data_IF_111453303015
#
_entry.id   IF_111453303015
#
_cell.length_a   1.000
_cell.length_b   1.000
_cell.length_c   1.000
_cell.angle_alpha   90.00
_cell.angle_beta   90.00
_cell.angle_gamma   90.00
#
_symmetry.space_group_name_H-M   'P 1'
#
loop_
_entity.id
_entity.type
_entity.pdbx_description
1 polymer ?
#
# COMPACT_ATOMS: atom_id res chain seq x y z
N UNK A 1 -17.14 6.28 23.95
CA UNK A 1 -16.77 5.09 25.08
C UNK A 1 -16.32 4.24 24.76
N UNK A 2 -14.72 3.94 24.39
CA UNK A 2 -13.76 2.97 24.26
C UNK A 2 -13.62 1.61 24.51
N UNK A 3 -13.44 0.61 24.48
CA UNK A 3 -13.18 -0.59 25.35
C UNK A 3 -12.14 -1.25 24.30
N UNK A 4 -11.22 -2.51 25.25
CA UNK A 4 -10.47 -2.98 24.38
C UNK A 4 -11.16 -4.05 23.27
N UNK A 5 -9.96 -4.61 22.21
CA UNK A 5 -10.17 -4.86 21.42
C UNK A 5 -9.19 -6.15 20.80
N UNK A 6 -9.87 -7.09 20.55
CA UNK A 6 -9.00 -8.46 20.00
C UNK A 6 -9.04 -8.38 18.42
N UNK A 7 -7.95 -8.93 17.51
CA UNK A 7 -7.55 -9.14 16.29
C UNK A 7 -7.26 -7.53 16.15
N UNK A 8 -6.01 -7.40 17.39
CA UNK A 8 -5.31 -5.89 17.07
C UNK A 8 -3.74 -5.80 17.08
N UNK A 9 -3.25 -5.25 16.43
CA UNK A 9 -1.58 -5.25 17.09
C UNK A 9 -0.92 -3.58 17.47
N UNK A 10 0.28 -3.79 17.76
CA UNK A 10 0.70 -2.20 18.03
C UNK A 10 2.38 -2.58 17.92
N UNK A 11 2.99 -2.11 17.35
CA UNK A 11 4.65 -1.71 17.17
C UNK A 11 4.87 -0.09 16.44
N UNK A 12 6.24 -0.12 16.84
CA UNK A 12 7.05 1.79 16.37
C UNK A 12 6.83 0.95 14.51
N UNK A 13 6.54 2.64 14.27
CA UNK A 13 6.47 2.46 12.68
C UNK A 13 8.21 3.01 12.00
N UNK A 14 8.02 2.71 11.04
CA UNK A 14 9.55 3.04 9.98
C UNK A 14 8.99 3.23 8.58
N UNK A 15 9.90 4.38 7.85
CA UNK A 15 9.62 4.51 6.78
C UNK A 15 10.21 3.41 5.72
N UNK A 16 9.20 2.95 5.05
CA UNK A 16 9.76 2.38 3.40
C UNK A 16 9.11 3.06 2.36
N UNK A 17 10.24 3.66 1.31
CA UNK A 17 9.76 4.55 0.18
C UNK A 17 9.40 3.27 -1.36
N UNK A 18 9.49 1.92 -1.07
CA UNK A 18 9.44 0.90 -2.00
C UNK A 18 8.22 0.60 -1.64
N UNK A 19 7.27 0.46 -0.42
CA UNK A 19 6.02 -0.07 -0.55
C UNK A 19 5.04 1.13 -1.37
N UNK A 20 3.74 0.73 -1.85
CA UNK A 20 3.08 1.44 -2.36
C UNK A 20 2.44 2.38 -1.51
N UNK A 21 1.42 3.15 -1.15
CA UNK A 21 0.88 4.19 -0.43
C UNK A 21 -0.43 3.66 0.22
N UNK A 22 -0.95 2.82 -0.14
CA UNK A 22 -2.22 1.91 0.06
C UNK A 22 -1.46 0.58 0.86
N UNK A 23 -0.02 0.54 1.18
CA UNK A 23 0.50 -0.78 1.67
C UNK A 23 1.05 -0.68 3.05
N UNK A 24 1.12 -1.23 3.90
CA UNK A 24 1.58 -1.42 4.91
C UNK A 24 2.47 -2.91 4.92
N UNK A 25 3.67 -2.99 5.54
CA UNK A 25 5.11 -4.03 6.04
C UNK A 25 4.25 -4.06 7.25
N UNK A 26 4.16 -5.42 7.59
CA UNK A 26 3.69 -5.96 9.04
C UNK A 26 4.78 -7.33 8.93
N UNK A 27 5.95 -7.00 10.39
CA UNK A 27 6.34 -8.28 10.85
C UNK A 27 5.61 -9.71 10.70
N UNK A 28 6.32 -10.82 10.22
CA UNK A 28 5.98 -11.99 10.68
C UNK A 28 5.59 -12.48 11.04
N UNK A 29 6.25 -12.15 12.71
CA UNK A 29 5.36 -12.51 14.07
C UNK A 29 3.99 -11.71 14.78
N UNK A 30 3.82 -10.65 13.99
CA UNK A 30 2.20 -9.95 14.18
C UNK A 30 1.73 -11.54 13.02
N UNK A 31 1.98 -11.28 11.85
CA UNK A 31 0.98 -11.43 10.84
C UNK A 31 0.74 -13.61 11.36
N UNK A 32 1.51 -14.14 11.82
CA UNK A 32 1.87 -15.20 12.97
C UNK A 32 0.60 -15.45 13.69
N UNK A 33 0.32 -14.30 14.68
CA UNK A 33 -0.56 -14.17 15.56
C UNK A 33 -1.83 -13.90 15.31
N UNK A 34 -1.61 -13.22 14.51
CA UNK A 34 -3.19 -12.14 13.69
C UNK A 34 -3.31 -13.51 12.47
N UNK A 35 -5.40 -13.83 12.66
CA UNK A 35 -5.81 -14.52 12.25
C UNK A 35 -6.95 -13.90 11.38
N UNK A 36 -7.14 -14.68 10.35
CA UNK A 36 -8.56 -14.35 9.90
C UNK A 36 -9.71 -14.95 9.22
N UNK A 37 -10.78 -15.38 9.53
CA UNK A 37 -11.29 -16.86 9.60
C UNK A 37 -12.24 -17.01 7.94
N UNK A 38 -11.36 -18.12 7.45
CA UNK A 38 -12.31 -17.71 5.99
C UNK A 38 -12.88 -19.36 5.79
N UNK A 39 -14.56 -18.88 5.22
CA UNK A 39 -14.93 -19.95 4.84
C UNK A 39 -14.45 -20.92 4.37
N UNK A 40 -14.28 -22.61 4.32
CA UNK A 40 -14.10 -23.32 3.21
C UNK A 40 -15.38 -23.44 2.49
N UNK A 41 -14.47 -23.15 1.31
CA UNK A 41 -15.41 -23.38 -0.14
C UNK A 41 -14.51 -24.29 -1.33
N UNK A 42 -15.20 -25.14 -2.38
CA UNK A 42 -14.64 -25.49 -3.08
C UNK A 42 -13.41 -25.10 -4.25
N UNK A 43 -13.46 -23.71 -3.87
CA UNK A 43 -12.30 -22.94 -4.47
C UNK A 43 -11.46 -23.20 -3.59
N UNK A 44 -11.15 -22.73 -2.36
CA UNK A 44 -9.84 -22.81 -1.55
C UNK A 44 -9.73 -23.44 -0.97
N UNK A 45 -10.48 -24.79 -0.56
CA UNK A 45 -10.33 -25.84 0.38
C UNK A 45 -9.11 -26.64 -0.34
N UNK A 46 -8.26 -26.66 -0.89
CA UNK A 46 -6.95 -27.39 -1.54
C UNK A 46 -5.88 -26.92 -0.28
N UNK A 47 -6.42 -25.16 -0.98
CA UNK A 47 -5.42 -24.23 -0.28
C UNK A 47 -5.76 -24.08 1.00
N UNK A 48 -6.32 -24.42 1.73
CA UNK A 48 -6.95 -24.10 3.00
C UNK A 48 -6.26 -25.73 3.69
N UNK A 49 -6.41 -26.68 3.51
CA UNK A 49 -5.72 -27.88 3.70
C UNK A 49 -4.70 -27.85 3.79
N UNK A 50 -4.08 -27.20 2.96
CA UNK A 50 -1.99 -26.98 3.14
C UNK A 50 -1.64 -26.03 4.29
N UNK A 51 -2.70 -25.03 4.45
CA UNK A 51 -2.41 -24.36 5.47
C UNK A 51 -2.59 -25.11 6.82
N UNK A 52 -3.47 -26.04 6.87
CA UNK A 52 -3.74 -26.53 8.33
C UNK A 52 -2.68 -27.55 7.96
N UNK A 53 -2.42 -28.28 7.31
CA UNK A 53 -1.53 -29.34 7.39
C UNK A 53 0.34 -29.16 7.87
N UNK A 54 0.42 -27.62 7.44
CA UNK A 54 1.49 -26.55 8.15
C UNK A 54 1.32 -26.51 9.35
N UNK A 55 0.32 -26.12 10.09
CA UNK A 55 -0.38 -25.67 11.31
C UNK A 55 0.41 -24.61 11.93
N UNK A 56 0.04 -24.31 13.05
CA UNK A 56 0.25 -22.87 13.48
C UNK A 56 2.12 -22.70 13.64
N UNK A 57 2.77 -23.63 13.73
CA UNK A 57 4.08 -23.19 14.14
C UNK A 57 5.14 -22.42 12.84
N UNK A 58 4.58 -22.75 11.74
CA UNK A 58 5.05 -22.26 10.83
C UNK A 58 3.99 -21.36 9.68
N UNK A 59 4.97 -20.13 9.21
CA UNK A 59 4.75 -19.13 8.37
C UNK A 59 4.64 -19.74 7.05
N UNK A 60 3.36 -19.49 5.96
CA UNK A 60 1.95 -19.17 6.09
C UNK A 60 1.55 -20.58 6.89
N UNK A 61 0.78 -20.35 7.90
CA UNK A 61 -0.46 -21.22 8.32
C UNK A 61 -1.78 -21.34 8.39
N UNK A 62 -2.22 -21.84 9.90
CA UNK A 62 -3.53 -21.69 10.28
C UNK A 62 -3.23 -21.85 11.55
N UNK A 63 -3.90 -21.57 12.51
CA UNK A 63 -4.29 -21.43 14.25
C UNK A 63 -5.46 -22.31 14.58
N UNK A 64 -6.79 -22.43 13.90
CA UNK A 64 -8.24 -23.23 14.34
C UNK A 64 -8.83 -23.64 12.95
N UNK A 65 -9.46 -24.64 13.28
CA UNK A 65 -10.10 -25.30 12.56
C UNK A 65 -12.23 -25.25 13.59
N UNK A 66 -12.72 -24.50 12.63
CA UNK A 66 -13.96 -24.30 13.57
C UNK A 66 -15.20 -25.07 12.48
N UNK A 67 -15.75 -25.83 13.24
CA UNK A 67 -16.66 -26.97 12.34
C UNK A 67 -18.44 -26.35 12.45
N UNK A 68 -19.10 -26.76 11.42
CA UNK A 68 -20.63 -26.06 11.41
C UNK A 68 -21.34 -26.45 12.94
N UNK A 69 -20.90 -27.06 13.93
CA UNK A 69 -21.88 -27.45 15.42
C UNK A 69 -20.74 -26.47 15.79
N UNK A 70 -20.19 -25.67 15.45
CA UNK A 70 -19.37 -24.63 16.30
C UNK A 70 -18.04 -25.43 17.37
N UNK A 71 -17.65 -26.37 17.17
CA UNK A 71 -16.69 -27.27 17.75
C UNK A 71 -15.48 -26.50 17.55
N UNK A 72 -14.36 -26.24 17.92
CA UNK A 72 -12.65 -25.40 17.52
C UNK A 72 -11.99 -26.59 17.63
N UNK A 73 -11.54 -26.48 17.09
CA UNK A 73 -9.92 -27.69 17.04
C UNK A 73 -8.77 -26.73 16.79
N UNK A 74 -7.66 -27.13 18.18
CA UNK A 74 -6.35 -26.25 18.34
C UNK A 74 -5.04 -26.49 17.26
N UNK A 75 -4.56 -26.06 16.30
CA UNK A 75 -3.50 -26.60 15.42
C UNK A 75 -2.86 -26.89 16.41
N UNK A 76 -2.18 -26.46 17.11
CA UNK A 76 -1.04 -26.42 18.15
C UNK A 76 -0.92 -27.52 19.12
N UNK A 77 -1.90 -27.90 19.25
CA UNK A 77 -1.71 -29.64 20.61
C UNK A 77 -1.86 -30.83 19.76
N UNK A 78 -1.27 -30.70 18.40
CA UNK A 78 -1.38 -32.13 17.63
C UNK A 78 -2.52 -32.54 17.59
N UNK A 79 -3.62 -31.96 16.34
CA UNK A 79 -4.83 -32.95 16.14
C UNK A 79 -4.81 -33.80 15.59
N UNK A 80 -5.39 -35.08 15.95
CA UNK A 80 -5.30 -36.31 14.86
C UNK A 80 -5.60 -36.34 13.49
N UNK A 81 -4.74 -36.92 12.45
CA UNK A 81 -5.09 -36.73 11.17
C UNK A 81 -6.61 -36.75 11.10
N UNK A 82 -7.44 -37.58 11.23
CA UNK A 82 -9.07 -37.18 11.18
C UNK A 82 -9.70 -35.84 11.40
N UNK A 83 -8.91 -35.07 12.42
CA UNK A 83 -9.50 -34.21 12.84
C UNK A 83 -9.09 -32.88 11.79
N UNK A 84 -8.29 -33.21 10.95
CA UNK A 84 -7.39 -32.20 10.26
C UNK A 84 -8.31 -31.79 8.77
N UNK A 85 -8.93 -33.07 8.18
CA UNK A 85 -9.73 -33.02 7.19
C UNK A 85 -11.10 -31.78 7.05
N UNK A 86 -10.99 -31.09 5.85
CA UNK A 86 -11.71 -29.56 5.77
C UNK A 86 -12.80 -30.18 5.20
N UNK A 87 -13.92 -29.95 5.36
CA UNK A 87 -15.57 -29.97 3.95
C UNK A 87 -16.06 -28.66 4.29
N UNK A 88 -16.39 -28.17 3.32
CA UNK A 88 -17.48 -27.18 2.89
C UNK A 88 -18.18 -26.48 3.76
N UNK A 89 -18.14 -25.29 4.07
CA UNK A 89 -19.13 -24.68 5.46
C UNK A 89 -18.06 -24.44 6.82
N UNK A 90 -17.12 -25.43 6.77
CA UNK A 90 -15.85 -25.15 8.31
C UNK A 90 -15.68 -23.90 7.75
N UNK A 91 -14.58 -23.18 8.98
CA UNK A 91 -14.18 -21.99 8.75
C UNK A 91 -12.71 -22.16 9.35
N UNK A 92 -11.21 -21.97 8.71
CA UNK A 92 -10.59 -21.51 9.17
C UNK A 92 -9.94 -20.43 9.76
N UNK A 93 -9.07 -20.17 10.89
CA UNK A 93 -8.85 -19.28 10.95
C UNK A 93 -7.28 -19.06 10.76
N UNK A 94 -6.93 -18.98 9.47
CA UNK A 94 -5.77 -19.02 9.01
C UNK A 94 -4.90 -17.67 9.42
N UNK A 95 -3.31 -17.66 9.46
CA UNK A 95 -2.68 -16.42 9.26
C UNK A 95 -3.28 -15.47 8.74
N UNK A 96 -2.71 -14.32 8.94
CA UNK A 96 -2.61 -12.97 8.28
C UNK A 96 -1.56 -13.02 7.28
N UNK A 97 -2.37 -13.18 5.63
CA UNK A 97 -1.47 -13.38 4.59
C UNK A 97 -1.27 -11.41 3.87
N UNK A 98 -0.05 -11.76 2.82
CA UNK A 98 0.00 -10.72 1.81
C UNK A 98 -1.31 -10.37 1.28
N UNK A 99 -1.63 -8.91 1.34
CA UNK A 99 -2.88 -8.51 0.30
C UNK A 99 -4.49 -8.09 1.00
N UNK A 100 -4.16 -9.23 2.25
CA UNK A 100 -4.97 -8.95 3.31
C UNK A 100 -5.34 -7.37 3.90
N UNK A 101 -6.83 -7.16 4.05
CA UNK A 101 -7.00 -5.65 3.90
C UNK A 101 -7.02 -5.59 6.15
N UNK A 102 -6.82 -4.35 6.32
CA UNK A 102 -6.60 -3.74 7.42
C UNK A 102 -6.60 -2.33 7.67
N UNK A 103 -7.41 -2.50 8.99
CA UNK A 103 -7.56 -0.54 9.53
C UNK A 103 -6.68 -0.07 10.39
N UNK A 104 -5.44 0.73 9.67
CA UNK A 104 -4.50 1.64 10.32
C UNK A 104 -4.65 2.87 10.94
N UNK A 105 -4.25 2.94 11.98
CA UNK A 105 -4.36 4.11 12.60
C UNK A 105 -3.11 4.90 13.92
N UNK A 106 -3.18 5.85 14.14
CA UNK A 106 -2.54 6.88 15.03
C UNK A 106 -3.17 7.47 15.82
N UNK A 107 -2.76 7.08 17.39
CA UNK A 107 -3.67 7.97 18.42
C UNK A 107 -2.92 9.02 18.66
N UNK A 108 -3.61 9.96 19.27
CA UNK A 108 -4.78 10.76 19.28
C UNK A 108 -5.54 10.63 17.68
N UNK A 109 -6.59 9.76 17.10
CA UNK A 109 -7.26 9.94 15.85
C UNK A 109 -7.91 11.20 16.06
N UNK A 110 -7.65 12.25 15.33
CA UNK A 110 -8.44 13.85 15.64
C UNK A 110 -9.25 13.96 14.10
N UNK A 111 -8.78 13.57 12.81
CA UNK A 111 -9.89 13.52 11.77
C UNK A 111 -9.98 11.96 11.69
N UNK A 112 -10.65 11.80 10.22
CA UNK A 112 -11.04 10.70 9.71
C UNK A 112 -10.10 9.85 8.86
N UNK A 113 -9.14 10.53 8.57
CA UNK A 113 -7.72 9.99 7.83
C UNK A 113 -6.78 9.84 9.02
N UNK A 114 -6.96 9.36 10.27
CA UNK A 114 -6.16 8.93 11.37
C UNK A 114 -6.41 7.81 11.48
N UNK A 115 -7.86 7.14 10.44
CA UNK A 115 -8.01 5.72 10.27
C UNK A 115 -8.22 5.93 8.97
N UNK A 116 -7.26 4.59 8.61
CA UNK A 116 -7.48 4.70 6.79
C UNK A 116 -7.20 2.93 6.86
N UNK A 117 -7.74 2.62 5.64
CA UNK A 117 -7.82 1.00 5.22
C UNK A 117 -6.20 1.10 4.59
N UNK A 118 -5.83 -0.41 4.54
CA UNK A 118 -4.26 -0.39 3.83
C UNK A 118 -4.05 -1.91 3.46
N UNK A 119 -4.09 -2.29 2.82
CA UNK A 119 -2.71 -3.74 2.41
C UNK A 119 -1.67 -4.88 3.09
N UNK A 120 -1.53 -5.37 3.02
CA UNK A 120 -0.57 -5.91 4.34
C UNK A 120 0.22 -5.89 3.52
N UNK A 121 1.47 -6.02 3.50
CA UNK A 121 2.95 -6.89 3.09
C UNK A 121 3.34 -7.16 4.09
N UNK A 122 4.18 -8.63 4.48
CA UNK A 122 4.34 -9.41 5.27
C UNK A 122 5.87 -9.11 4.85
N UNK A 123 6.76 -8.56 6.25
CA UNK A 123 8.58 -8.59 6.13
C UNK A 123 9.21 -8.98 7.09
N UNK A 124 10.38 -9.81 6.91
CA UNK A 124 10.68 -10.17 7.85
C UNK A 124 11.36 -8.87 9.71
N UNK A 125 10.81 -8.36 9.70
CA UNK A 125 11.82 -7.51 10.64
C UNK A 125 10.08 -7.01 11.57
N UNK A 126 10.88 -6.50 12.96
CA UNK A 126 9.41 -6.15 13.58
C UNK A 126 8.94 -4.78 14.21
N UNK A 127 9.06 -3.82 12.94
CA UNK A 127 8.35 -2.90 13.08
C UNK A 127 6.79 -2.44 11.62
N UNK A 128 6.22 -1.63 12.15
CA UNK A 128 5.44 -1.48 10.74
C UNK A 128 6.08 -0.86 9.92
N UNK A 129 5.61 -0.50 8.49
CA UNK A 129 6.62 0.24 7.62
C UNK A 129 5.53 0.81 6.98
N UNK A 130 5.50 1.99 6.16
CA UNK A 130 4.65 2.53 5.56
C UNK A 130 5.35 3.89 4.40
N UNK A 131 4.86 4.20 3.85
CA UNK A 131 4.95 5.10 2.71
C UNK A 131 5.34 6.60 2.79
N UNK A 132 6.30 6.99 2.78
CA UNK A 132 6.39 8.41 3.48
C UNK A 132 5.61 9.08 2.83
N UNK A 133 4.67 9.42 1.41
CA UNK A 133 3.73 9.95 1.65
C UNK A 133 2.37 10.25 2.63
N UNK A 134 2.05 8.98 3.19
CA UNK A 134 1.00 8.64 4.19
C UNK A 134 1.32 9.23 5.34
N UNK A 135 2.60 9.17 5.52
CA UNK A 135 2.65 10.50 7.20
C UNK A 135 1.73 11.13 7.15
N UNK A 136 1.35 12.42 6.65
CA UNK A 136 0.95 13.76 6.63
C UNK A 136 -0.54 13.16 7.43
N UNK A 137 -1.31 12.74 6.68
CA UNK A 137 -2.79 12.17 7.19
C UNK A 137 -2.49 11.84 8.73
N UNK A 138 -1.79 10.91 9.01
CA UNK A 138 -1.35 10.24 10.65
C UNK A 138 -0.70 11.42 11.36
N UNK A 139 -0.14 12.58 10.80
CA UNK A 139 0.49 13.65 11.58
C UNK A 139 2.03 12.66 11.89
N UNK A 140 2.45 11.74 11.63
CA UNK A 140 2.96 10.42 12.27
C UNK A 140 4.35 11.12 12.14
N UNK A 141 5.99 10.64 12.54
CA UNK A 141 6.96 10.86 12.20
C UNK A 141 7.56 9.50 12.76
N UNK A 142 8.84 9.03 12.95
CA UNK A 142 9.56 8.37 12.92
C UNK A 142 10.73 8.18 14.19
N UNK A 143 10.57 9.12 14.93
CA UNK A 143 11.46 9.18 16.07
C UNK A 143 11.28 8.36 16.98
N UNK A 144 10.11 7.50 17.38
CA UNK A 144 9.77 6.36 18.27
C UNK A 144 8.29 6.18 18.28
N UNK A 145 7.30 6.80 17.59
CA UNK A 145 6.61 6.35 17.16
C UNK A 145 5.57 5.25 16.86
N UNK A 146 3.96 4.75 17.36
CA UNK A 146 3.80 3.85 17.31
C UNK A 146 2.30 3.35 17.13
N UNK A 147 1.96 2.84 16.27
CA UNK A 147 0.56 2.69 15.45
C UNK A 147 -0.27 1.25 15.93
N UNK A 148 -1.51 1.56 15.42
CA UNK A 148 -2.15 0.62 16.10
C UNK A 148 -2.75 0.01 14.54
N UNK A 149 -2.54 -1.68 14.49
CA UNK A 149 -3.52 -2.36 13.41
C UNK A 149 -4.68 -2.66 13.88
N UNK A 150 -5.70 -2.52 12.65
CA UNK A 150 -6.53 -3.62 13.48
C UNK A 150 -7.24 -4.32 12.57
N UNK A 151 -7.42 -5.99 12.02
CA UNK A 151 -8.01 -6.64 11.30
C UNK A 151 -9.13 -7.09 10.93
N UNK A 152 -10.04 -6.21 9.86
CA UNK A 152 -11.08 -6.82 9.98
C UNK A 152 -11.65 -8.52 10.02
N UNK A 153 -12.66 -8.67 10.44
CA UNK A 153 -13.02 -10.14 10.88
C UNK A 153 -13.80 -11.16 9.71
N UNK A 154 -15.13 -10.15 9.51
CA UNK A 154 -15.89 -10.60 8.34
C UNK A 154 -15.83 -9.92 7.14
N UNK A 155 -15.88 -10.44 6.20
CA UNK A 155 -15.90 -10.29 4.88
C UNK A 155 -16.72 -9.02 3.77
N UNK A 156 -17.76 -8.88 4.98
CA UNK A 156 -18.44 -7.40 4.85
C UNK A 156 -17.49 -6.40 5.07
N UNK A 157 -17.30 -6.44 6.24
CA UNK A 157 -16.41 -5.56 7.06
C UNK A 157 -14.92 -5.03 5.97
N UNK A 158 -14.23 -6.48 5.65
CA UNK A 158 -13.43 -6.29 4.67
C UNK A 158 -13.84 -5.51 3.36
N UNK A 159 -15.20 -5.61 2.79
CA UNK A 159 -15.41 -4.61 1.98
C UNK A 159 -15.76 -3.49 2.14
N UNK A 160 -16.25 -3.58 3.39
CA UNK A 160 -16.34 -1.48 3.74
C UNK A 160 -15.27 -1.23 3.48
N UNK A 161 -14.04 -1.61 3.90
CA UNK A 161 -12.97 -0.76 4.01
C UNK A 161 -12.28 -0.94 3.32
N UNK A 162 -12.32 -1.35 2.20
CA UNK A 162 -12.01 -1.80 0.92
C UNK A 162 -12.55 -0.53 -0.13
N UNK A 163 -13.90 -0.22 -0.01
CA UNK A 163 -14.61 0.26 -0.80
C UNK A 163 -14.95 2.01 -0.32
N UNK A 164 -14.70 2.18 1.16
CA UNK A 164 -14.73 3.71 1.56
C UNK A 164 -13.49 4.18 2.17
N UNK A 165 -12.95 3.36 3.02
CA UNK A 165 -11.61 4.25 4.03
C UNK A 165 -10.26 3.56 3.37
N UNK A 166 -10.21 3.11 2.31
CA UNK A 166 -8.74 2.74 1.99
C UNK A 166 -8.15 3.91 1.51
N UNK A 167 -6.62 4.14 1.63
CA UNK A 167 -5.82 4.91 1.71
C UNK A 167 -6.18 6.02 0.19
N UNK A 168 -6.43 4.96 -1.09
CA UNK A 168 -6.35 5.56 -2.28
C UNK A 168 -7.63 6.34 -2.65
N UNK A 169 -8.73 6.30 -1.86
CA UNK A 169 -10.09 6.93 -1.36
C UNK A 169 -10.20 7.90 -0.65
N UNK A 170 -9.15 8.21 0.24
CA UNK A 170 -8.66 9.50 1.44
C UNK A 170 -7.44 10.09 0.30
N UNK A 171 -7.22 10.03 -0.51
CA UNK A 171 -5.95 11.02 -0.87
C UNK A 171 -6.76 12.63 -0.54
N UNK A 172 -8.03 13.11 -0.90
CA UNK A 172 -8.80 14.44 -0.91
C UNK A 172 -9.77 14.83 0.37
N UNK A 173 -9.26 15.66 1.14
CA UNK A 173 -10.11 15.83 2.25
C UNK A 173 -11.50 16.61 1.91
N UNK A 174 -12.28 16.10 2.53
CA UNK A 174 -13.61 17.05 1.76
C UNK A 174 -13.86 18.18 3.25
N UNK A 175 -12.74 18.40 4.60
CA UNK A 175 -12.62 19.37 5.22
C UNK A 175 -12.30 20.36 4.74
N UNK A 176 -11.63 20.62 3.18
CA UNK A 176 -10.25 21.55 2.41
C UNK A 176 -10.67 21.25 1.01
N UNK A 177 -11.12 20.63 0.45
CA UNK A 177 -11.55 20.19 -0.70
C UNK A 177 -9.96 20.03 -1.78
N UNK A 178 -9.16 19.44 -0.79
CA UNK A 178 -7.80 19.75 -1.38
C UNK A 178 -7.11 18.23 -0.99
N UNK A 179 -6.08 17.64 -1.44
CA UNK A 179 -5.34 16.92 -1.34
C UNK A 179 -4.59 17.17 0.15
N UNK A 180 -4.83 15.73 1.01
CA UNK A 180 -3.86 15.98 1.94
C UNK A 180 -2.58 15.18 1.87
N UNK A 181 -2.42 14.16 1.06
CA UNK A 181 -1.15 13.45 0.77
C UNK A 181 -0.38 14.19 0.03
N UNK A 182 0.29 14.10 -0.13
CA UNK A 182 1.93 14.40 -1.19
C UNK A 182 3.08 14.55 -1.38
N UNK A 183 3.82 14.70 -2.26
CA UNK A 183 5.55 14.00 -2.57
C UNK A 183 6.04 15.21 -1.18
N UNK A 184 6.93 14.36 0.06
CA UNK A 184 7.33 15.72 1.08
C UNK A 184 9.07 15.05 1.21
N UNK A 185 9.43 15.80 2.12
CA UNK A 185 11.36 14.92 2.66
C UNK A 185 11.67 15.40 1.24
N UNK A 186 12.78 14.30 1.32
CA UNK A 186 13.84 14.04 0.16
C UNK A 186 13.41 13.92 -1.16
N UNK A 187 12.63 13.24 -0.67
CA UNK A 187 11.42 13.14 -2.64
C UNK A 187 10.84 14.67 -3.25
N UNK A 188 10.44 15.32 -2.37
CA UNK A 188 10.25 17.11 -2.82
C UNK A 188 11.65 17.54 -3.34
N UNK A 189 12.76 17.90 -2.33
CA UNK A 189 13.57 18.13 -2.67
C UNK A 189 14.69 17.78 -3.55
N UNK A 190 14.43 16.10 -4.02
CA UNK A 190 15.19 15.82 -5.19
C UNK A 190 14.06 16.13 -6.59
N UNK A 191 12.45 16.53 -6.44
CA UNK A 191 12.03 16.51 -7.45
C UNK A 191 12.57 18.12 -7.66
N UNK A 192 12.91 18.99 -6.80
CA UNK A 192 12.93 20.42 -7.49
C UNK A 192 14.82 20.74 -7.88
N UNK A 193 15.59 19.73 -7.44
CA UNK A 193 17.05 19.35 -7.74
C UNK A 193 17.39 19.06 -9.17
N UNK A 194 15.96 18.32 -9.34
CA UNK A 194 16.16 17.65 -10.92
C UNK A 194 15.41 17.86 -11.72
N UNK A 195 14.13 18.80 -11.71
CA UNK A 195 13.61 19.90 -12.38
C UNK A 195 14.03 21.15 -12.83
N UNK A 196 15.26 21.52 -12.50
CA UNK A 196 16.02 22.63 -12.82
C UNK A 196 16.49 22.53 -14.29
N UNK A 197 16.18 23.76 -15.11
CA UNK A 197 17.09 23.62 -16.38
C UNK A 197 18.33 23.32 -16.83
N UNK A 198 19.14 23.20 -15.97
CA UNK A 198 20.85 22.85 -15.83
C UNK A 198 21.18 21.20 -16.30
N UNK A 199 19.85 20.62 -15.27
CA UNK A 199 20.00 19.22 -15.45
C UNK A 199 20.01 18.58 -16.01
N UNK A 200 20.88 17.52 -17.05
CA UNK A 200 20.98 16.67 -18.01
C UNK A 200 21.40 15.25 -17.56
N UNK A 201 21.01 14.19 -17.90
CA UNK A 201 21.04 13.07 -17.48
C UNK A 201 21.94 12.24 -19.11
N UNK A 202 22.49 11.40 -18.99
CA UNK A 202 23.34 10.62 -19.53
C UNK A 202 22.23 9.55 -19.71
N UNK A 203 22.83 8.71 -20.97
CA UNK A 203 21.91 7.20 -21.55
C UNK A 203 22.00 6.27 -20.41
N UNK A 204 23.21 5.74 -19.84
CA UNK A 204 23.41 4.77 -18.58
C UNK A 204 22.46 5.39 -17.58
N UNK A 205 22.30 6.35 -16.89
CA UNK A 205 21.05 6.68 -15.93
C UNK A 205 20.23 6.97 -16.67
N UNK A 206 19.78 7.54 -17.26
CA UNK A 206 18.33 7.26 -18.13
C UNK A 206 17.77 6.28 -17.94
N UNK A 207 18.33 4.58 -18.51
CA UNK A 207 18.19 3.64 -18.63
C UNK A 207 17.67 3.03 -17.28
N UNK A 208 18.60 3.27 -16.12
CA UNK A 208 18.35 2.98 -14.92
C UNK A 208 16.96 3.73 -14.03
N UNK A 209 17.06 5.06 -14.68
CA UNK A 209 15.40 5.40 -13.69
C UNK A 209 14.38 5.05 -15.17
N UNK A 210 14.60 4.35 -15.94
CA UNK A 210 13.04 3.69 -16.81
C UNK A 210 12.92 2.55 -15.85
N UNK A 211 13.83 1.79 -15.71
CA UNK A 211 13.86 0.03 -14.98
C UNK A 211 13.10 0.58 -13.85
N UNK A 212 12.75 1.73 -13.00
CA UNK A 212 11.94 2.02 -12.16
C UNK A 212 11.00 2.54 -12.25
N UNK A 213 10.74 2.64 -13.04
CA UNK A 213 8.87 2.92 -13.67
C UNK A 213 8.07 1.45 -14.27
N UNK A 214 7.08 1.35 -12.86
CA UNK A 214 6.29 0.36 -13.14
C UNK A 214 5.70 0.11 -14.52
N UNK A 215 5.08 0.97 -14.69
CA UNK A 215 4.21 1.79 -15.67
C UNK A 215 5.20 2.02 -16.98
N UNK A 216 6.10 2.12 -17.20
CA UNK A 216 7.21 2.08 -18.99
C UNK A 216 6.88 0.97 -20.07
N UNK A 217 6.22 1.87 -20.94
CA UNK A 217 5.83 1.09 -21.79
C UNK A 217 6.99 0.49 -22.97
N UNK A 218 8.21 0.58 -22.05
CA UNK A 218 9.69 0.13 -22.96
C UNK A 218 10.12 1.07 -24.24
N UNK A 219 9.62 2.02 -24.42
CA UNK A 219 10.01 2.90 -25.25
C UNK A 219 11.05 4.38 -24.54
N UNK A 220 12.35 4.07 -24.97
CA UNK A 220 13.08 5.60 -24.80
C UNK A 220 12.99 6.63 -25.30
N UNK A 221 12.08 8.04 -24.90
CA UNK A 221 12.01 9.26 -25.30
C UNK A 221 13.34 9.24 -25.84
N UNK A 222 13.24 10.51 -26.92
CA UNK A 222 13.55 11.22 -27.91
C UNK A 222 14.33 11.97 -26.97
N UNK A 223 16.36 11.77 -26.69
CA UNK A 223 16.61 12.81 -25.97
C UNK A 223 16.06 14.78 -26.62
N UNK A 224 16.47 15.31 -25.72
CA UNK A 224 16.30 16.90 -25.68
C UNK A 224 17.24 17.29 -26.35
N UNK A 225 18.68 17.22 -26.52
CA UNK A 225 19.94 17.56 -27.02
C UNK A 225 20.66 16.12 -27.83
N UNK A 226 20.85 16.11 -28.63
CA UNK A 226 20.76 15.16 -30.00
C UNK A 226 22.43 15.09 -30.10
N UNK A 227 23.01 16.31 -30.37
CA UNK A 227 24.86 16.39 -30.52
C UNK A 227 25.30 17.54 -29.23
N UNK A 228 26.56 17.61 -28.73
CA UNK A 228 26.99 16.38 -29.23
C UNK A 228 26.99 14.94 -28.92
N UNK A 229 26.29 15.04 -27.77
CA UNK A 229 25.77 13.69 -27.02
C UNK A 229 24.45 13.74 -26.96
N UNK A 230 24.03 12.54 -26.83
CA UNK A 230 22.38 12.27 -26.22
C UNK A 230 22.21 12.92 -24.86
N UNK A 231 21.54 13.86 -24.23
CA UNK A 231 21.26 14.10 -23.14
C UNK A 231 19.47 14.34 -23.18
N UNK A 232 19.12 13.85 -22.44
CA UNK A 232 17.88 14.27 -21.67
C UNK A 232 17.68 14.99 -20.42
N UNK A 233 16.66 15.58 -20.22
CA UNK A 233 16.63 16.76 -19.29
C UNK A 233 15.81 16.35 -17.94
N UNK A 234 15.83 16.57 -17.01
CA UNK A 234 14.93 15.82 -15.96
C UNK A 234 13.66 16.13 -16.00
N UNK A 235 13.50 16.97 -16.60
CA UNK A 235 12.03 17.57 -16.54
C UNK A 235 11.18 15.94 -17.80
N UNK A 236 12.12 15.67 -18.52
CA UNK A 236 12.01 14.79 -20.11
C UNK A 236 11.35 13.27 -19.02
N UNK A 237 12.30 12.80 -17.96
CA UNK A 237 12.15 11.78 -17.49
C UNK A 237 10.58 12.02 -16.18
N UNK A 238 10.42 13.08 -15.68
CA UNK A 238 9.18 13.64 -14.89
C UNK A 238 8.17 13.55 -15.67
N UNK A 239 7.89 14.08 -16.45
CA UNK A 239 6.73 13.60 -17.44
C UNK A 239 6.28 12.37 -17.91
N UNK A 240 7.31 11.54 -17.70
CA UNK A 240 6.80 9.93 -17.92
C UNK A 240 6.55 9.47 -16.71
N UNK A 241 6.58 10.31 -15.55
CA UNK A 241 5.67 9.79 -14.52
C UNK A 241 3.98 10.03 -14.79
N UNK A 242 3.98 11.17 -15.33
CA UNK A 242 2.75 11.80 -15.24
C UNK A 242 1.56 11.24 -16.11
N UNK A 243 0.74 10.97 -15.50
CA UNK A 243 0.01 9.42 -16.61
C UNK A 243 -1.01 10.56 -17.96
N UNK A 244 -0.64 9.91 -18.58
CA UNK A 244 -2.27 10.50 -19.84
C UNK A 244 -1.60 12.11 -19.99
N UNK A 245 -3.22 12.85 -21.05
CA UNK A 245 -3.14 14.01 -21.21
C UNK A 245 -3.46 14.94 -19.81
N UNK A 246 -2.63 15.52 -19.46
CA UNK A 246 -2.64 16.76 -17.97
C UNK A 246 -2.12 17.99 -18.16
N UNK A 247 -3.39 18.60 -18.72
CA UNK A 247 -3.21 20.20 -18.70
C UNK A 247 -3.07 20.88 -17.72
N UNK A 248 -2.24 21.43 -17.21
CA UNK A 248 -2.02 22.31 -15.51
C UNK A 248 -1.19 23.47 -16.30
N UNK A 249 -1.54 24.79 -15.96
CA UNK A 249 -0.96 26.26 -16.20
C UNK A 249 -0.98 26.70 -14.62
N UNK A 250 -0.11 26.95 -14.61
CA UNK A 250 0.47 27.39 -12.88
C UNK A 250 0.98 29.46 -13.56
N UNK A 251 0.65 30.15 -12.83
CA UNK A 251 1.18 31.78 -13.69
C UNK A 251 2.83 31.80 -13.49
N UNK A 252 3.42 30.79 -12.85
CA UNK A 252 4.97 30.79 -12.87
C UNK A 252 5.71 30.06 -13.56
N UNK A 253 5.01 28.66 -13.72
CA UNK A 253 5.74 27.79 -14.40
C UNK A 253 4.26 26.73 -15.67
N UNK A 254 4.21 27.05 -16.89
CA UNK A 254 3.57 26.51 -17.88
C UNK A 254 4.77 25.28 -18.01
N UNK A 255 3.80 23.83 -17.82
CA UNK A 255 3.93 22.38 -18.29
C UNK A 255 2.87 22.36 -19.61
N UNK A 256 2.75 22.71 -20.33
CA UNK A 256 2.40 22.31 -21.64
C UNK A 256 2.52 21.03 -22.20
N UNK A 257 1.92 19.63 -22.06
CA UNK A 257 1.99 18.68 -22.49
C UNK A 257 1.14 18.35 -23.98
N UNK A 258 1.70 17.60 -24.62
CA UNK A 258 0.84 17.50 -26.52
C UNK A 258 0.29 17.42 -26.91
N UNK A 259 -0.52 17.10 -27.86
CA UNK A 259 -1.77 16.95 -28.65
C UNK A 259 -1.35 15.32 -29.32
N UNK A 260 -2.27 14.52 -28.79
CA UNK A 260 -2.78 13.19 -29.56
C UNK A 260 -3.84 12.91 -29.08
N UNK A 261 -5.29 12.58 -30.22
CA UNK A 261 -6.26 12.66 -30.29
C UNK A 261 -7.09 11.25 -29.13
N UNK A 262 -8.03 11.75 -28.20
CA UNK A 262 -9.18 11.45 -27.21
C UNK A 262 -9.42 9.66 -27.75
N UNK A 263 -9.49 8.78 -27.07
CA UNK A 263 -10.90 8.41 -26.20
C UNK A 263 -9.94 7.25 -25.15
N UNK A 264 -10.90 7.42 -23.61
CA UNK A 264 -11.38 6.49 -22.64
C UNK A 264 -9.65 6.81 -21.74
N UNK A 265 -10.12 6.67 -20.14
CA UNK A 265 -9.83 5.97 -19.48
C UNK A 265 -10.34 6.50 -18.11
N UNK A 266 -11.59 5.71 -17.61
CA UNK A 266 -11.92 6.03 -16.29
C UNK A 266 -11.69 4.46 -15.59
N UNK A 267 -10.55 3.98 -15.23
CA UNK A 267 -10.46 3.08 -14.67
C UNK A 267 -8.79 2.49 -14.80
N UNK A 268 -7.87 3.72 -13.56
CA UNK A 268 -6.79 3.25 -12.87
C UNK A 268 -6.50 3.73 -11.72
N UNK A 269 -6.06 3.07 -10.74
CA UNK A 269 -5.87 3.76 -9.56
C UNK A 269 -4.54 4.51 -9.76
N UNK A 270 -4.75 5.74 -9.81
CA UNK A 270 -3.67 6.65 -10.06
C UNK A 270 -3.67 8.12 -9.36
N UNK A 271 -2.70 7.45 -8.51
CA UNK A 271 -2.05 9.34 -7.80
C UNK A 271 -2.11 10.48 -8.66
N UNK A 272 -3.00 11.29 -8.08
CA UNK A 272 -2.99 12.45 -9.07
C UNK A 272 -1.86 13.14 -8.03
N UNK A 273 -0.62 13.56 -8.83
CA UNK A 273 0.45 14.07 -8.08
C UNK A 273 0.27 15.75 -8.01
N UNK A 274 -0.76 16.00 -6.66
CA UNK A 274 -1.17 17.51 -6.82
C UNK A 274 0.28 17.88 -6.09
N UNK A 275 1.61 18.16 -6.58
CA UNK A 275 2.64 19.31 -6.22
C UNK A 275 1.95 20.38 -6.12
N UNK A 276 1.64 20.89 -4.69
CA UNK A 276 1.50 21.80 -4.36
C UNK A 276 2.68 23.04 -4.26
N UNK A 277 3.42 23.67 -5.04
CA UNK A 277 4.59 24.40 -4.69
C UNK A 277 4.03 25.61 -4.05
N UNK A 278 3.87 25.45 -2.63
CA UNK A 278 3.64 26.49 -1.56
C UNK A 278 5.48 27.08 -1.65
N UNK A 279 5.04 28.32 -1.94
CA UNK A 279 5.87 29.46 -1.63
C UNK A 279 6.81 29.32 -0.66
N UNK A 280 8.26 29.06 -0.59
CA UNK A 280 8.82 29.46 0.92
C UNK A 280 9.86 30.24 0.14
#
# INVERSE_FOLDING_TARGET
>A
MGKRVDFSARTVITPDPNLPIDTVGVPRTIAQNMTFPEIVTPFNIDKLQELVNRGDSQYPGAKYIIRENGARVDLRYHPRAADLHLQPGYRVERHMKDGDIIVFNRQPTLHKMSMMGHKVKILPWSTFRLNLSVTTPYNADFDGDEMNLHLPQSLETKAEVSEIAMVPRQLITPQANKPVMGIVQDTLTAVRMMTKRDVFIELPRMMDLLMQMPNWDGKVPQPAILKPKPLWTGKQVFTLIIPGMFGYFFPSILICLGYVPILQIFRSSLIIIIVTFKHF
#
